data_IF_760519332973
#
_entry.id   IF_760519332973
#
_cell.length_a   1.000
_cell.length_b   1.000
_cell.length_c   1.000
_cell.angle_alpha   90.00
_cell.angle_beta   90.00
_cell.angle_gamma   90.00
#
_symmetry.space_group_name_H-M   'P 1'
#
loop_
_entity.id
_entity.type
_entity.pdbx_description
1 polymer ?
#
# COMPACT_ATOMS: atom_id res chain seq x y z
N UNK A 1 -16.83 3.72 -5.13
CA UNK A 1 -16.41 2.31 -6.06
C UNK A 1 -14.88 2.61 -6.65
N UNK A 2 -14.36 3.13 -7.00
CA UNK A 2 -13.06 2.97 -7.69
C UNK A 2 -11.97 3.44 -6.79
N UNK A 3 -12.11 4.13 -5.51
CA UNK A 3 -10.93 3.58 -4.23
C UNK A 3 -11.04 2.39 -3.68
N UNK A 4 -11.86 1.71 -3.74
CA UNK A 4 -12.45 0.41 -3.29
C UNK A 4 -11.63 -0.47 -4.45
N UNK A 5 -12.04 -0.23 -5.65
CA UNK A 5 -11.57 -1.52 -6.64
C UNK A 5 -9.69 -1.70 -6.30
N UNK A 6 -9.15 -0.24 -6.59
CA UNK A 6 -7.63 -0.16 -6.29
C UNK A 6 -7.54 -0.78 -5.12
N UNK A 7 -7.68 -0.49 -3.79
CA UNK A 7 -7.43 -0.97 -2.63
C UNK A 7 -7.36 -2.59 -2.56
N UNK A 8 -8.72 -2.96 -2.97
CA UNK A 8 -9.20 -5.03 -3.11
C UNK A 8 -7.91 -5.25 -3.85
N UNK A 9 -7.53 -4.58 -5.05
CA UNK A 9 -6.28 -4.97 -6.39
C UNK A 9 -5.19 -5.16 -5.44
N UNK A 10 -4.92 -3.96 -4.60
CA UNK A 10 -3.00 -4.54 -3.56
C UNK A 10 -3.67 -5.61 -2.86
N UNK A 11 -5.04 -5.50 -2.03
CA UNK A 11 -4.81 -6.61 -1.33
C UNK A 11 -4.75 -8.38 -1.99
N UNK A 12 -5.54 -8.67 -3.55
CA UNK A 12 -5.33 -9.22 -4.10
C UNK A 12 -3.66 -9.68 -4.93
N UNK A 13 -2.99 -8.78 -5.01
CA UNK A 13 -1.63 -8.56 -5.25
C UNK A 13 -0.96 -9.39 -3.86
N UNK A 14 -1.26 -8.98 -2.77
CA UNK A 14 -0.65 -8.77 -1.12
C UNK A 14 -0.52 -10.44 -0.92
N UNK A 15 -2.31 -11.11 -1.00
CA UNK A 15 -2.40 -12.34 -0.82
C UNK A 15 -1.60 -13.28 -1.78
N UNK A 16 -1.64 -13.03 -3.14
CA UNK A 16 -0.80 -14.24 -3.58
C UNK A 16 0.65 -14.07 -3.61
N UNK A 17 1.14 -13.03 -3.78
CA UNK A 17 2.21 -12.93 -3.57
C UNK A 17 3.16 -13.46 -1.81
N UNK A 18 2.12 -13.37 -1.03
CA UNK A 18 3.02 -13.70 0.39
C UNK A 18 2.62 -15.32 0.64
N UNK A 19 1.69 -15.55 -0.08
CA UNK A 19 1.35 -17.03 -0.12
C UNK A 19 2.26 -18.07 -0.76
N UNK A 20 2.18 -17.33 -2.46
CA UNK A 20 3.65 -18.48 -3.09
C UNK A 20 4.93 -18.05 -2.38
N UNK A 21 5.27 -17.40 -1.75
CA UNK A 21 6.53 -16.91 -1.65
C UNK A 21 6.70 -17.68 0.12
N UNK A 22 6.20 -17.88 0.51
CA UNK A 22 5.64 -18.91 1.91
C UNK A 22 5.70 -20.32 1.53
N UNK A 23 5.00 -20.40 0.52
CA UNK A 23 5.07 -22.38 0.21
C UNK A 23 6.33 -22.27 -0.82
N UNK A 24 7.43 -21.60 -0.85
CA UNK A 24 8.58 -22.23 -1.16
C UNK A 24 9.52 -22.01 0.09
N UNK A 25 9.30 -21.42 1.03
CA UNK A 25 9.76 -21.67 2.37
C UNK A 25 9.70 -23.13 2.97
N UNK A 26 11.20 -23.35 3.03
CA UNK A 26 10.96 -24.92 4.12
C UNK A 26 9.91 -25.05 5.29
N UNK A 27 8.91 -25.89 5.49
CA UNK A 27 8.37 -25.96 6.83
C UNK A 27 8.69 -25.86 7.88
N UNK A 28 10.10 -26.22 8.39
CA UNK A 28 10.71 -25.82 9.39
C UNK A 28 11.40 -24.45 10.04
N UNK A 29 10.57 -23.95 9.02
CA UNK A 29 10.86 -22.42 9.17
C UNK A 29 10.08 -21.35 8.95
N UNK A 30 9.15 -22.00 8.91
CA UNK A 30 7.36 -21.00 9.16
C UNK A 30 6.66 -21.83 10.00
N UNK A 31 5.62 -21.13 10.03
CA UNK A 31 4.31 -21.54 11.66
C UNK A 31 3.68 -22.02 10.41
N UNK A 32 2.32 -23.46 10.53
CA UNK A 32 1.44 -23.93 9.37
C UNK A 32 1.15 -22.89 9.17
N UNK A 33 0.99 -22.55 7.75
CA UNK A 33 -0.10 -21.43 6.59
C UNK A 33 -1.00 -22.64 5.78
N UNK A 34 -2.37 -21.70 6.48
CA UNK A 34 -3.47 -22.89 5.30
C UNK A 34 -4.02 -21.22 4.96
N UNK A 35 -3.70 -20.92 3.41
CA UNK A 35 -4.95 -20.26 2.71
C UNK A 35 -5.50 -21.11 1.90
N UNK A 36 -6.98 -20.85 1.70
CA UNK A 36 -8.19 -21.36 1.12
C UNK A 36 -7.43 -21.57 -0.65
N UNK A 37 -7.62 -22.49 -0.81
CA UNK A 37 -7.25 -22.84 -2.89
C UNK A 37 -8.54 -21.44 -3.64
N UNK A 38 -9.70 -21.73 -3.11
CA UNK A 38 -10.73 -20.81 -3.45
C UNK A 38 -10.50 -19.09 -3.35
N UNK A 39 -9.65 -18.90 -2.32
CA UNK A 39 -9.42 -17.52 -2.31
C UNK A 39 -8.34 -17.09 -3.28
N UNK A 40 -7.26 -17.88 -3.23
CA UNK A 40 -5.97 -17.57 -4.46
C UNK A 40 -6.69 -17.38 -5.64
N UNK A 41 -7.83 -18.56 -6.16
CA UNK A 41 -8.25 -18.57 -7.34
C UNK A 41 -9.34 -16.98 -7.67
N UNK A 42 -9.90 -16.31 -6.41
CA UNK A 42 -10.42 -15.51 -6.47
C UNK A 42 -9.92 -14.58 -6.53
N UNK A 43 -8.22 -14.32 -6.22
CA UNK A 43 -7.71 -13.10 -6.13
C UNK A 43 -7.41 -13.22 -7.53
N UNK A 44 -6.97 -14.22 -8.30
CA UNK A 44 -6.22 -14.25 -9.60
C UNK A 44 -7.43 -13.53 -10.83
N UNK A 45 -8.75 -14.16 -10.43
CA UNK A 45 -9.70 -13.61 -11.19
C UNK A 45 -9.84 -12.36 -10.84
N UNK A 46 -10.06 -11.51 -9.46
CA UNK A 46 -10.38 -10.63 -9.35
C UNK A 46 -9.65 -9.78 -9.67
N UNK A 47 -8.57 -9.49 -9.94
CA UNK A 47 -7.54 -8.63 -10.68
C UNK A 47 -7.68 -7.98 -11.92
N UNK A 48 -8.09 -8.36 -13.20
CA UNK A 48 -8.67 -7.90 -14.47
C UNK A 48 -10.24 -7.36 -13.90
N UNK A 49 -11.01 -7.44 -13.35
CA UNK A 49 -12.35 -7.10 -12.70
C UNK A 49 -11.84 -5.43 -12.28
N UNK A 50 -11.22 -5.78 -10.59
CA UNK A 50 -10.92 -4.17 -10.22
C UNK A 50 -9.84 -3.83 -10.73
N UNK A 51 -8.42 -4.15 -11.43
CA UNK A 51 -8.42 -3.10 -12.64
C UNK A 51 -8.71 -2.51 -13.99
N UNK A 52 -9.81 -2.93 -14.46
CA UNK A 52 -10.77 -2.40 -14.87
C UNK A 52 -11.32 -1.32 -14.89
N UNK A 53 -11.80 -1.60 -13.29
CA UNK A 53 -13.22 -0.13 -12.94
C UNK A 53 -12.40 1.30 -13.41
N UNK A 54 -10.93 1.65 -13.14
CA UNK A 54 -10.34 2.93 -13.84
C UNK A 54 -11.02 2.88 -15.75
N UNK A 55 -10.53 2.10 -16.14
CA UNK A 55 -10.45 2.13 -17.46
C UNK A 55 -12.10 2.51 -17.97
N UNK A 56 -13.05 1.84 -17.44
CA UNK A 56 -14.13 1.65 -17.53
C UNK A 56 -14.50 3.82 -17.47
N UNK A 57 -14.63 4.49 -15.85
CA UNK A 57 -14.22 5.26 -15.93
C UNK A 57 -13.65 6.17 -16.99
N UNK A 58 -12.73 6.61 -17.37
CA UNK A 58 -11.77 7.00 -18.69
C UNK A 58 -12.44 6.79 -19.85
N UNK A 59 -13.11 5.74 -20.07
CA UNK A 59 -13.58 5.30 -21.41
C UNK A 59 -15.19 6.09 -21.19
N UNK A 60 -15.96 6.22 -20.07
CA UNK A 60 -17.27 6.83 -19.88
C UNK A 60 -16.72 8.49 -20.22
N UNK A 61 -15.32 9.02 -19.72
CA UNK A 61 -15.85 10.61 -19.41
C UNK A 61 -15.02 10.64 -21.13
N UNK A 62 -13.90 9.82 -21.99
CA UNK A 62 -13.79 10.30 -23.15
C UNK A 62 -15.16 10.13 -24.18
N UNK A 63 -15.36 9.36 -24.09
CA UNK A 63 -16.85 9.00 -24.72
C UNK A 63 -17.78 9.96 -25.37
N UNK A 64 -17.63 10.86 -23.75
CA UNK A 64 -18.65 12.07 -23.42
C UNK A 64 -18.04 13.33 -23.94
N UNK A 65 -16.88 13.33 -23.63
CA UNK A 65 -15.68 14.43 -24.40
C UNK A 65 -15.51 15.10 -25.60
N UNK A 66 -15.35 13.41 -26.18
CA UNK A 66 -15.05 13.57 -27.73
C UNK A 66 -16.21 12.66 -28.93
N UNK A 67 -17.76 13.36 -28.25
CA UNK A 67 -18.20 12.57 -28.58
C UNK A 67 -18.50 11.65 -29.35
N UNK A 68 -18.24 10.55 -28.71
CA UNK A 68 -17.75 9.02 -29.35
C UNK A 68 -18.55 8.12 -28.75
N UNK A 69 -18.74 7.18 -29.59
CA UNK A 69 -19.18 6.16 -29.23
C UNK A 69 -18.50 5.39 -28.04
N UNK A 70 -18.93 4.84 -26.41
CA UNK A 70 -18.17 4.12 -25.60
C UNK A 70 -17.27 2.68 -26.25
N UNK A 71 -17.65 2.26 -27.18
CA UNK A 71 -17.20 0.94 -28.19
C UNK A 71 -15.89 1.53 -28.75
N UNK A 72 -15.67 2.81 -29.52
CA UNK A 72 -14.94 3.02 -30.21
C UNK A 72 -13.73 3.84 -29.13
N UNK A 73 -14.15 4.36 -28.15
CA UNK A 73 -13.06 4.64 -27.18
C UNK A 73 -12.64 3.82 -26.30
N UNK A 74 -13.24 2.87 -25.70
CA UNK A 74 -12.61 1.45 -25.41
C UNK A 74 -11.63 0.78 -26.62
N UNK A 75 -11.96 1.05 -27.39
CA UNK A 75 -10.93 -0.14 -28.67
C UNK A 75 -9.55 1.02 -28.39
N UNK A 76 -9.74 2.25 -28.28
CA UNK A 76 -8.25 3.19 -28.74
C UNK A 76 -7.97 3.23 -27.19
N UNK A 77 -8.27 3.67 -25.72
CA UNK A 77 -7.81 2.85 -24.86
C UNK A 77 -7.13 1.77 -24.82
N UNK A 78 -7.85 0.26 -24.83
CA UNK A 78 -6.88 -0.84 -25.21
C UNK A 78 -5.69 -0.98 -25.83
N UNK A 79 -5.88 -0.04 -26.92
CA UNK A 79 -4.88 -0.35 -28.36
C UNK A 79 -3.72 0.42 -27.98
N UNK A 80 -4.06 2.03 -27.92
CA UNK A 80 -2.82 2.94 -28.06
C UNK A 80 -2.84 3.70 -26.65
N UNK A 81 -3.46 3.46 -25.36
CA UNK A 81 -3.06 3.95 -24.02
C UNK A 81 -2.11 2.93 -22.99
N UNK A 82 -1.00 2.93 -22.04
CA UNK A 82 -0.57 2.57 -21.45
C UNK A 82 -0.97 1.53 -20.68
N UNK A 83 -2.19 2.26 -20.03
CA UNK A 83 -3.11 1.24 -19.12
C UNK A 83 -4.16 0.85 -19.93
N UNK A 84 -4.60 0.89 -20.73
CA UNK A 84 -5.67 -0.45 -21.31
C UNK A 84 -4.28 -1.66 -22.19
N UNK A 85 -2.93 -1.23 -22.65
CA UNK A 85 -2.38 -2.28 -22.60
C UNK A 85 -2.06 -2.71 -21.42
N UNK A 86 -1.45 -2.59 -20.68
CA UNK A 86 -1.16 -3.00 -19.60
C UNK A 86 -2.62 -3.94 -19.01
N UNK A 87 -3.75 -3.36 -19.21
CA UNK A 87 -4.75 -4.33 -18.64
C UNK A 87 -5.18 -5.91 -19.54
N UNK A 88 -5.17 -5.42 -20.61
CA UNK A 88 -4.85 -6.54 -21.74
C UNK A 88 -4.04 -7.89 -21.43
N UNK A 89 -2.63 -7.27 -20.92
CA UNK A 89 -1.64 -7.99 -20.66
C UNK A 89 -1.94 -8.84 -19.00
N UNK A 90 -2.13 -8.20 -18.61
CA UNK A 90 -2.83 -8.52 -16.89
C UNK A 90 -3.61 -9.38 -16.79
N UNK A 91 -4.60 -8.99 -17.86
CA UNK A 91 -5.95 -10.67 -17.95
C UNK A 91 -5.50 -11.25 -18.48
N UNK A 92 -4.38 -11.32 -19.53
CA UNK A 92 -4.06 -12.19 -20.05
C UNK A 92 -3.02 -13.04 -19.04
N UNK A 93 -2.42 -12.99 -17.96
CA UNK A 93 -1.41 -13.26 -16.99
C UNK A 93 -2.42 -13.69 -15.83
N UNK A 94 -3.19 -12.93 -15.56
CA UNK A 94 -4.78 -13.44 -14.43
C UNK A 94 -4.99 -14.52 -15.12
N UNK A 95 -5.64 -14.64 -16.28
CA UNK A 95 -6.94 -15.80 -16.38
C UNK A 95 -5.73 -17.21 -16.78
N UNK A 96 -4.63 -16.95 -17.23
CA UNK A 96 -3.56 -18.08 -16.90
C UNK A 96 -3.15 -18.23 -15.65
N UNK A 97 -2.93 -17.19 -14.63
CA UNK A 97 -2.55 -18.20 -13.19
C UNK A 97 -4.03 -18.79 -12.41
N UNK A 98 -5.53 -18.02 -13.00
CA UNK A 98 -6.67 -18.60 -12.74
C UNK A 98 -6.93 -19.90 -13.11
N UNK A 99 -6.46 -20.35 -13.99
CA UNK A 99 -6.40 -21.39 -15.11
C UNK A 99 -5.59 -22.71 -14.18
N UNK A 100 -3.74 -22.37 -14.10
CA UNK A 100 -3.27 -23.27 -13.45
C UNK A 100 -3.32 -23.18 -12.01
N UNK A 101 -4.44 -22.53 -11.45
CA UNK A 101 -5.15 -22.78 -10.14
C UNK A 101 -5.84 -23.64 -10.56
N UNK A 102 -7.06 -23.21 -10.84
CA UNK A 102 -7.77 -24.04 -11.16
C UNK A 102 -7.71 -25.29 -11.20
N UNK A 103 -6.81 -25.94 -11.93
CA UNK A 103 -6.48 -27.31 -12.40
C UNK A 103 -6.10 -28.43 -11.09
N UNK A 104 -6.51 -29.18 -10.93
CA UNK A 104 -6.56 -30.36 -9.19
C UNK A 104 -5.02 -30.53 -9.57
N UNK A 105 -4.50 -31.07 -11.11
CA UNK A 105 -3.12 -31.92 -11.05
C UNK A 105 -2.10 -30.64 -10.29
N UNK A 106 -2.00 -29.47 -10.56
CA UNK A 106 -1.48 -28.64 -10.01
C UNK A 106 -1.06 -27.92 -8.64
N UNK A 107 -2.00 -29.01 -7.47
CA UNK A 107 -2.47 -28.27 -5.95
C UNK A 107 -1.38 -28.76 -5.39
N UNK A 108 -0.76 -29.91 -5.84
CA UNK A 108 0.20 -30.77 -5.42
C UNK A 108 1.63 -30.43 -5.72
N UNK A 109 1.82 -29.70 -6.89
CA UNK A 109 3.33 -29.73 -7.77
C UNK A 109 4.23 -29.00 -6.90
N UNK A 110 5.48 -29.01 -6.71
CA UNK A 110 6.40 -28.39 -6.12
C UNK A 110 6.56 -27.27 -7.07
N UNK A 111 6.57 -27.24 -8.29
CA UNK A 111 6.92 -25.69 -9.35
C UNK A 111 6.07 -25.00 -9.20
N UNK A 112 4.64 -25.48 -9.37
CA UNK A 112 3.70 -24.77 -9.09
C UNK A 112 3.37 -23.12 -8.93
N UNK A 113 4.02 -22.84 -7.21
CA UNK A 113 4.35 -22.05 -6.43
C UNK A 113 5.63 -20.80 -7.62
N UNK A 114 6.45 -21.89 -7.60
CA UNK A 114 7.51 -20.49 -8.65
C UNK A 114 6.81 -20.18 -9.82
N UNK A 115 5.86 -20.92 -10.75
CA UNK A 115 5.45 -20.24 -12.11
C UNK A 115 4.38 -19.63 -11.60
N UNK A 116 3.93 -19.46 -10.36
CA UNK A 116 2.23 -18.81 -10.00
C UNK A 116 2.94 -17.16 -9.24
N UNK A 117 3.92 -17.54 -8.75
CA UNK A 117 4.92 -16.26 -8.45
C UNK A 117 5.30 -15.53 -9.53
N UNK A 118 5.65 -16.82 -10.42
CA UNK A 118 6.79 -15.79 -11.57
C UNK A 118 5.20 -14.62 -12.26
N UNK A 119 4.10 -15.43 -12.96
CA UNK A 119 3.35 -14.32 -13.53
C UNK A 119 3.07 -13.80 -12.22
N UNK A 120 2.66 -13.81 -10.63
CA UNK A 120 2.52 -12.29 -10.24
C UNK A 120 3.50 -11.89 -10.19
N UNK A 121 4.75 -11.64 -10.35
CA UNK A 121 5.61 -10.67 -11.16
C UNK A 121 5.17 -10.16 -12.13
N UNK A 122 5.22 -11.17 -13.14
CA UNK A 122 5.03 -9.72 -14.04
C UNK A 122 3.36 -9.43 -14.28
N UNK A 123 2.65 -9.63 -13.45
CA UNK A 123 1.36 -8.57 -13.26
C UNK A 123 1.57 -7.41 -12.54
N UNK A 124 2.65 -7.38 -11.54
CA UNK A 124 3.18 -6.66 -10.87
C UNK A 124 3.66 -5.19 -12.05
N UNK A 125 4.76 -6.10 -12.58
CA UNK A 125 5.39 -5.06 -13.69
C UNK A 125 4.22 -4.32 -14.76
N UNK A 126 3.08 -5.31 -15.13
CA UNK A 126 2.38 -4.52 -15.93
C UNK A 126 1.09 -3.56 -15.07
N UNK A 127 0.91 -3.55 -13.76
CA UNK A 127 0.26 -2.64 -13.23
C UNK A 127 1.80 -1.33 -13.19
N UNK A 128 2.85 -1.46 -12.91
CA UNK A 128 4.10 -0.32 -12.61
C UNK A 128 3.85 -0.36 -14.46
N UNK A 129 3.71 -0.71 -15.32
CA UNK A 129 3.72 0.14 -16.79
C UNK A 129 2.34 0.75 -16.63
N UNK A 130 1.12 0.33 -16.45
CA UNK A 130 -0.18 1.32 -16.65
C UNK A 130 -0.10 2.84 -15.58
N UNK A 131 1.15 2.58 -14.80
CA UNK A 131 0.86 3.96 -14.05
C UNK A 131 1.51 5.09 -14.39
N UNK A 132 1.20 6.63 -14.01
CA UNK A 132 1.43 7.69 -14.73
C UNK A 132 3.08 8.02 -14.44
N UNK A 133 3.98 7.11 -13.32
CA UNK A 133 5.28 7.15 -13.32
C UNK A 133 6.39 6.62 -15.20
N UNK A 134 5.30 5.61 -15.38
CA UNK A 134 5.88 4.77 -16.79
C UNK A 134 5.34 5.76 -17.64
N UNK A 135 4.61 6.50 -17.68
CA UNK A 135 3.69 6.92 -19.21
C UNK A 135 4.45 8.61 -19.25
N UNK A 136 5.05 8.83 -18.22
CA UNK A 136 5.96 10.58 -17.85
C UNK A 136 7.46 10.05 -17.94
N UNK A 137 7.87 8.80 -17.42
CA UNK A 137 9.22 8.88 -17.37
C UNK A 137 9.88 7.73 -17.92
N UNK A 138 8.82 7.14 -18.62
CA UNK A 138 9.36 5.75 -19.41
C UNK A 138 9.77 4.43 -18.66
N UNK A 139 10.67 4.06 -19.24
CA UNK A 139 11.49 2.72 -18.23
C UNK A 139 11.71 3.26 -17.27
N UNK A 140 12.45 4.35 -16.62
CA UNK A 140 12.77 4.63 -14.99
C UNK A 140 11.58 4.66 -14.36
N UNK A 141 10.53 5.38 -14.80
CA UNK A 141 8.81 5.08 -13.95
C UNK A 141 8.48 3.62 -13.90
N UNK A 142 8.56 3.06 -14.99
CA UNK A 142 8.53 1.21 -14.88
C UNK A 142 8.84 0.86 -13.65
N UNK A 143 10.25 0.59 -13.69
CA UNK A 143 11.06 0.29 -12.29
C UNK A 143 10.86 0.57 -11.36
N UNK A 144 10.84 2.21 -11.22
CA UNK A 144 10.35 2.64 -9.74
C UNK A 144 9.46 2.04 -9.34
N UNK A 145 8.37 2.04 -10.10
CA UNK A 145 7.21 1.65 -9.45
C UNK A 145 6.80 0.63 -9.30
N UNK A 146 7.32 -1.04 -10.24
CA UNK A 146 7.44 -1.99 -9.66
C UNK A 146 8.07 -2.62 -9.00
N UNK A 147 9.37 -1.91 -8.91
CA UNK A 147 9.75 -2.41 -7.28
C UNK A 147 9.44 -1.54 -6.22
N UNK A 148 8.94 -0.58 -5.67
CA UNK A 148 7.68 -0.09 -5.10
C UNK A 148 6.97 -1.41 -4.73
N UNK A 149 6.21 -1.37 -5.57
CA UNK A 149 4.90 -2.56 -5.58
C UNK A 149 5.11 -3.66 -5.23
N UNK A 150 6.53 -4.14 -5.86
CA UNK A 150 7.02 -5.68 -5.34
C UNK A 150 7.37 -5.79 -3.79
N UNK A 151 7.99 -4.54 -3.69
CA UNK A 151 8.92 -4.38 -1.70
C UNK A 151 7.74 -4.53 -1.21
N UNK A 152 6.82 -3.48 -1.09
CA UNK A 152 5.32 -3.57 -0.60
C UNK A 152 4.72 -5.01 -0.58
N UNK A 153 4.29 -5.84 -1.88
CA UNK A 153 3.77 -6.88 -1.99
C UNK A 153 4.49 -7.67 -1.43
N UNK A 154 6.05 -7.83 -1.05
CA UNK A 154 6.70 -8.93 -0.35
C UNK A 154 6.35 -8.40 1.02
N UNK A 155 6.90 -7.77 1.47
CA UNK A 155 6.89 -7.45 2.81
C UNK A 155 5.28 -7.61 3.65
N UNK A 156 4.07 -6.83 2.99
CA UNK A 156 2.78 -6.88 3.54
C UNK A 156 2.39 -8.10 2.96
N UNK A 157 2.66 -8.92 1.97
CA UNK A 157 1.71 -9.59 1.40
C UNK A 157 2.34 -11.09 2.37
N UNK A 158 3.66 -11.07 2.54
CA UNK A 158 4.08 -12.25 3.98
C UNK A 158 3.27 -11.93 4.91
N UNK A 159 3.80 -10.62 5.76
CA UNK A 159 2.87 -10.21 6.80
C UNK A 159 1.78 -10.30 7.13
N UNK A 160 0.51 -10.13 6.20
CA UNK A 160 -0.94 -10.18 5.98
C UNK A 160 -1.04 -12.05 6.15
N UNK A 161 -0.35 -12.78 5.20
CA UNK A 161 -0.74 -14.24 4.76
C UNK A 161 -0.20 -14.88 5.67
N UNK A 162 0.41 -14.13 6.91
CA UNK A 162 1.32 -15.25 8.26
C UNK A 162 0.56 -14.54 9.58
N UNK A 163 -0.02 -13.13 9.33
CA UNK A 163 -1.00 -13.18 10.61
C UNK A 163 -2.10 -13.70 10.67
N UNK A 164 -3.27 -13.29 9.31
CA UNK A 164 -4.72 -14.25 9.24
C UNK A 164 -4.26 -16.13 9.31
N UNK A 165 -3.42 -16.21 8.05
CA UNK A 165 -4.18 -17.85 8.01
C UNK A 165 -3.02 -18.75 8.18
N UNK A 166 -1.73 -18.50 9.47
CA UNK A 166 -1.47 -19.44 10.32
C UNK A 166 -1.92 -20.06 11.45
N UNK A 167 -2.19 -21.16 11.27
CA UNK A 167 -2.62 -22.13 12.68
C UNK A 167 -2.17 -22.34 13.84
N UNK A 168 -0.77 -21.98 13.29
CA UNK A 168 0.30 -22.26 15.23
C UNK A 168 1.23 -21.32 15.04
N UNK A 169 1.79 -21.20 16.12
CA UNK A 169 2.89 -20.25 16.21
C UNK A 169 4.19 -21.17 16.48
N UNK A 170 4.22 -22.15 15.66
CA UNK A 170 5.55 -23.21 15.45
C UNK A 170 6.28 -22.32 14.58
N UNK A 171 7.56 -22.65 15.16
CA UNK A 171 8.86 -22.36 13.67
C UNK A 171 9.12 -20.60 13.89
N UNK A 172 8.52 -19.95 15.17
CA UNK A 172 8.02 -18.53 14.81
C UNK A 172 9.58 -17.66 14.68
N UNK A 173 10.36 -18.29 15.78
CA UNK A 173 12.11 -17.77 16.03
C UNK A 173 12.60 -17.98 14.60
N UNK A 174 12.39 -19.17 13.83
CA UNK A 174 12.95 -19.44 12.60
C UNK A 174 12.76 -18.49 11.59
N UNK A 175 11.15 -18.40 11.31
CA UNK A 175 10.28 -17.27 10.53
C UNK A 175 10.84 -15.94 10.78
N UNK A 176 11.15 -15.52 12.05
CA UNK A 176 12.12 -13.87 12.11
C UNK A 176 12.87 -13.76 11.36
N UNK A 177 14.10 -15.34 11.55
CA UNK A 177 15.14 -15.22 11.12
C UNK A 177 15.41 -14.93 9.80
N UNK A 178 14.51 -15.49 9.07
CA UNK A 178 14.60 -14.90 7.28
C UNK A 178 13.48 -13.93 6.69
N UNK A 179 12.57 -13.73 7.76
CA UNK A 179 11.65 -12.68 7.03
C UNK A 179 11.85 -11.36 7.72
N UNK A 180 12.33 -11.35 8.90
CA UNK A 180 13.07 -9.71 9.48
C UNK A 180 14.31 -9.03 8.51
N UNK A 181 15.11 -10.00 7.75
CA UNK A 181 16.34 -9.33 7.18
C UNK A 181 15.16 -9.05 5.79
N UNK A 182 14.03 -9.68 5.18
CA UNK A 182 13.52 -9.34 3.79
C UNK A 182 12.53 -8.98 3.89
N UNK A 183 11.92 -8.11 5.20
CA UNK A 183 11.42 -7.04 5.86
C UNK A 183 12.08 -5.72 5.56
N UNK A 184 13.32 -5.79 6.52
CA UNK A 184 14.05 -4.69 6.18
C UNK A 184 14.79 -4.28 4.46
N UNK A 185 14.89 -5.05 4.16
CA UNK A 185 14.91 -4.75 2.66
C UNK A 185 13.73 -4.22 1.24
N UNK A 186 12.91 -4.72 1.61
CA UNK A 186 11.54 -4.37 1.33
C UNK A 186 11.48 -3.21 1.50
N UNK A 187 10.95 -2.19 2.85
CA UNK A 187 10.91 -1.21 3.35
C UNK A 187 12.02 -0.67 2.76
N UNK A 188 13.42 -0.95 2.68
CA UNK A 188 13.73 0.11 2.21
C UNK A 188 14.42 0.49 0.56
N UNK A 189 13.78 -0.53 0.26
CA UNK A 189 13.51 -0.29 -1.28
C UNK A 189 12.05 0.14 -1.65
N UNK A 190 11.34 -0.01 -0.61
CA UNK A 190 9.93 0.79 -0.72
C UNK A 190 10.12 2.33 -0.57
N UNK A 191 10.28 2.86 0.54
CA UNK A 191 10.93 3.90 1.36
C UNK A 191 11.71 4.56 -0.14
N UNK A 192 12.73 4.10 -0.63
CA UNK A 192 13.91 5.07 -1.93
C UNK A 192 12.78 5.20 -2.92
N UNK A 193 12.15 4.09 -3.33
CA UNK A 193 11.20 4.04 -4.45
C UNK A 193 10.20 4.96 -4.66
N UNK A 194 9.86 5.27 -3.59
CA UNK A 194 8.12 5.79 -2.97
C UNK A 194 9.11 7.64 -2.86
N UNK A 195 10.29 7.53 -2.11
CA UNK A 195 10.98 9.02 -2.43
C UNK A 195 11.24 9.57 -4.29
N UNK A 196 11.54 8.55 -4.88
CA UNK A 196 11.69 8.46 -6.71
C UNK A 196 10.46 9.47 -6.98
N UNK A 197 9.33 7.93 -6.79
CA UNK A 197 7.95 8.71 -7.30
C UNK A 197 7.48 9.66 -6.96
N UNK A 198 7.69 10.04 -5.85
CA UNK A 198 7.31 11.69 -5.40
C UNK A 198 8.21 12.72 -5.98
N UNK A 199 9.77 12.65 -6.59
CA UNK A 199 10.19 13.44 -7.73
C UNK A 199 8.96 13.45 -8.88
N UNK A 200 8.92 12.53 -9.44
CA UNK A 200 7.88 12.48 -10.52
C UNK A 200 6.85 13.16 -10.09
N UNK A 201 5.97 12.32 -9.19
CA UNK A 201 4.13 12.84 -8.86
C UNK A 201 4.23 14.51 -8.04
N UNK A 202 5.32 14.79 -6.78
CA UNK A 202 4.92 15.97 -6.04
C UNK A 202 5.94 16.65 -5.40
N UNK A 203 6.52 17.00 -6.69
CA UNK A 203 7.85 17.47 -6.30
C UNK A 203 7.74 18.98 -4.82
N UNK A 204 6.40 19.26 -5.33
CA UNK A 204 6.10 20.52 -4.50
C UNK A 204 5.31 20.25 -2.97
N UNK A 205 6.10 19.05 -2.13
CA UNK A 205 5.31 18.31 -1.22
C UNK A 205 4.47 18.85 -0.19
N UNK A 206 5.33 20.11 0.44
CA UNK A 206 4.44 20.94 1.51
C UNK A 206 2.73 21.70 0.90
N UNK A 207 3.33 22.24 -0.73
CA UNK A 207 2.44 22.76 -1.49
C UNK A 207 1.40 22.40 -1.86
N UNK A 208 1.40 20.62 -1.91
CA UNK A 208 0.50 19.72 -2.59
C UNK A 208 -0.33 19.92 -1.19
N UNK A 209 -0.42 19.86 0.06
CA UNK A 209 -1.21 19.68 1.12
C UNK A 209 -2.53 20.30 0.63
N UNK A 210 -2.51 21.50 -0.11
CA UNK A 210 -3.65 21.78 -0.56
C UNK A 210 -4.73 21.44 -1.39
N UNK A 211 -4.30 20.01 -2.23
CA UNK A 211 -4.65 19.64 -2.97
C UNK A 211 -4.97 18.18 -2.24
N UNK A 212 -6.46 17.24 -2.76
CA UNK A 212 -6.47 15.59 -2.07
C UNK A 212 -5.65 15.06 -2.02
N UNK A 213 -4.44 14.70 -3.61
CA UNK A 213 -3.60 13.75 -3.61
C UNK A 213 -2.54 14.18 -2.54
N UNK A 214 -2.25 15.46 -2.23
CA UNK A 214 -0.79 15.88 -1.16
C UNK A 214 -1.36 15.81 0.45
N UNK A 215 -2.70 15.96 0.52
CA UNK A 215 -3.62 14.86 1.83
C UNK A 215 -3.34 13.55 1.91
N UNK A 216 -3.84 12.82 1.23
CA UNK A 216 -3.34 11.54 1.35
C UNK A 216 -2.61 11.11 1.51
N UNK A 217 -1.56 11.72 0.77
CA UNK A 217 0.45 11.59 0.87
C UNK A 217 0.92 11.68 2.33
N UNK A 218 0.06 12.88 2.71
CA UNK A 218 0.86 12.98 4.25
C UNK A 218 0.09 12.02 4.92
N UNK A 219 -1.02 11.38 4.78
CA UNK A 219 -2.05 10.61 5.48
C UNK A 219 -1.05 9.34 5.64
N UNK A 220 -0.79 8.93 4.29
CA UNK A 220 -0.03 7.86 3.73
C UNK A 220 1.27 7.58 4.60
N UNK A 221 1.82 8.95 4.71
CA UNK A 221 3.26 8.99 5.48
C UNK A 221 3.22 9.11 6.44
N UNK A 222 2.41 9.39 7.49
CA UNK A 222 1.98 9.48 8.78
C UNK A 222 1.35 8.03 9.67
N UNK A 223 0.57 7.22 8.93
CA UNK A 223 0.41 5.51 8.75
C UNK A 223 1.74 5.19 8.72
N UNK A 224 2.65 5.37 7.97
CA UNK A 224 4.42 4.78 7.86
C UNK A 224 4.30 4.44 9.18
N UNK A 225 4.58 5.54 9.97
CA UNK A 225 5.00 5.31 11.76
C UNK A 225 4.85 4.75 12.61
N UNK A 226 3.23 4.23 12.49
CA UNK A 226 3.13 3.45 13.67
C UNK A 226 3.11 1.94 12.97
N UNK A 227 3.19 2.02 11.54
CA UNK A 227 3.40 0.38 10.66
C UNK A 227 5.12 -0.02 10.84
N UNK A 228 6.10 1.35 11.08
CA UNK A 228 7.30 0.76 11.65
C UNK A 228 7.59 0.55 12.79
N UNK A 229 6.71 1.09 13.79
CA UNK A 229 6.97 1.06 15.33
C UNK A 229 6.21 -0.44 15.36
N UNK A 230 5.01 -0.86 15.34
CA UNK A 230 4.86 -2.58 15.09
C UNK A 230 5.76 -3.19 14.60
N UNK A 231 6.30 -3.17 13.27
CA UNK A 231 7.31 -3.69 12.69
C UNK A 231 8.16 -4.00 12.99
N UNK A 232 9.02 -2.96 13.89
CA UNK A 232 10.36 -3.07 14.85
C UNK A 232 9.51 -3.88 16.10
N UNK A 233 8.63 -3.25 16.50
CA UNK A 233 8.05 -4.04 17.84
C UNK A 233 8.17 -5.77 17.59
N UNK A 234 7.59 -6.38 16.70
CA UNK A 234 7.35 -7.50 16.48
C UNK A 234 8.41 -8.57 15.93
N UNK A 235 9.42 -7.64 15.10
CA UNK A 235 10.81 -7.71 14.81
C UNK A 235 11.55 -8.10 15.95
N UNK A 236 12.12 -7.20 16.41
CA UNK A 236 12.91 -6.91 17.66
C UNK A 236 12.61 -7.53 18.80
N UNK A 237 11.57 -7.25 19.34
CA UNK A 237 10.96 -7.32 20.52
C UNK A 237 10.34 -8.15 20.53
N UNK A 238 10.19 -9.11 20.25
CA UNK A 238 9.14 -10.60 20.48
C UNK A 238 9.99 -11.28 21.34
N UNK A 239 11.48 -11.42 20.88
CA UNK A 239 12.51 -12.81 21.86
C UNK A 239 12.69 -12.47 23.30
N UNK A 240 12.54 -10.91 23.87
CA UNK A 240 12.26 -10.41 25.20
C UNK A 240 10.96 -10.79 25.65
N UNK A 241 9.87 -10.42 24.84
CA UNK A 241 8.37 -10.47 25.24
C UNK A 241 7.71 -11.73 25.66
N UNK A 242 8.11 -12.83 24.74
CA UNK A 242 8.35 -14.35 24.66
C UNK A 242 8.94 -14.68 25.62
N UNK A 243 10.01 -14.60 25.91
CA UNK A 243 10.45 -15.71 27.43
C UNK A 243 9.87 -14.89 28.72
N UNK A 244 9.56 -13.66 28.78
CA UNK A 244 9.16 -12.93 30.28
C UNK A 244 7.39 -13.12 30.22
N UNK A 245 6.94 -13.18 29.06
CA UNK A 245 5.51 -13.69 29.55
C UNK A 245 4.95 -14.74 28.17
N UNK A 246 4.49 -15.99 28.98
CA UNK A 246 4.28 -17.51 28.92
C UNK A 246 2.71 -16.89 27.71
N UNK A 247 1.87 -16.05 27.78
CA UNK A 247 0.62 -15.99 27.39
C UNK A 247 0.89 -15.33 25.58
N UNK A 248 2.11 -15.02 25.70
CA UNK A 248 2.42 -13.79 24.90
C UNK A 248 2.02 -14.47 23.37
N UNK A 249 0.99 -14.02 22.33
CA UNK A 249 0.50 -14.18 21.37
C UNK A 249 1.23 -13.57 20.10
N UNK A 250 2.38 -13.94 19.48
CA UNK A 250 2.89 -13.02 18.21
C UNK A 250 2.07 -12.48 17.06
N UNK A 251 1.58 -13.48 16.81
CA UNK A 251 0.39 -13.16 15.34
C UNK A 251 -1.01 -12.08 15.88
N UNK A 252 -1.34 -12.08 17.33
CA UNK A 252 -2.28 -10.97 17.73
C UNK A 252 -1.73 -9.74 17.41
N UNK A 253 -0.32 -9.45 17.96
CA UNK A 253 0.70 -8.76 16.96
C UNK A 253 0.94 -7.96 15.61
N UNK A 254 0.86 -9.17 15.22
CA UNK A 254 0.93 -9.34 13.04
C UNK A 254 -0.08 -8.90 12.61
N UNK A 255 -1.78 -9.47 13.37
CA UNK A 255 -2.72 -8.97 12.94
C UNK A 255 -3.29 -7.43 12.63
N UNK A 256 -2.35 -6.65 14.54
CA UNK A 256 -2.29 -5.43 14.60
C UNK A 256 -1.78 -4.66 13.20
N UNK A 257 -0.40 -5.29 13.12
CA UNK A 257 0.01 -4.31 11.93
C UNK A 257 -0.48 -4.43 10.69
N UNK A 258 -0.65 -5.64 10.33
CA UNK A 258 -1.41 -6.17 9.06
C UNK A 258 -2.37 -4.96 8.52
N UNK A 259 -2.96 -4.51 9.51
CA UNK A 259 -3.97 -3.93 9.49
C UNK A 259 -3.86 -2.38 9.34
N UNK A 260 -2.63 -1.80 9.96
CA UNK A 260 -2.21 -0.42 9.73
C UNK A 260 -1.55 -0.98 8.29
N UNK A 261 -1.16 -1.56 8.06
CA UNK A 261 -0.64 -1.71 6.36
C UNK A 261 -1.57 -1.78 5.62
N UNK A 262 -2.60 -1.98 5.78
CA UNK A 262 -3.72 -2.14 4.85
C UNK A 262 -4.43 -0.62 4.82
N UNK A 263 -4.34 0.24 6.34
CA UNK A 263 -5.25 1.45 5.84
C UNK A 263 -3.63 2.21 5.05
N UNK A 264 -2.45 1.97 5.06
CA UNK A 264 -1.29 2.45 3.95
C UNK A 264 -2.05 2.11 2.65
N UNK A 265 -2.23 0.85 2.32
CA UNK A 265 -2.94 0.43 0.93
C UNK A 265 -3.74 1.22 0.58
N UNK A 266 -4.78 1.42 1.27
CA UNK A 266 -6.17 2.11 1.46
C UNK A 266 -5.69 3.62 1.09
N UNK A 267 -5.27 3.86 1.61
CA UNK A 267 -4.93 5.84 1.53
C UNK A 267 -3.95 6.05 0.17
N UNK A 268 -3.09 4.29 -0.26
CA UNK A 268 -2.45 4.93 -1.85
C UNK A 268 -3.62 4.31 -3.13
N UNK A 269 -3.99 3.16 -2.80
CA UNK A 269 -5.52 3.52 -3.85
C UNK A 269 -5.94 4.50 -3.79
N UNK A 270 -6.78 5.42 -2.85
CA UNK A 270 -7.20 6.40 -3.01
C UNK A 270 -6.54 7.58 -3.65
N UNK A 271 -5.05 7.55 -2.98
CA UNK A 271 -4.25 8.65 -4.14
C UNK A 271 -3.51 7.86 -5.70
N UNK A 272 -3.75 7.00 -6.05
CA UNK A 272 -4.10 6.16 -7.10
C UNK A 272 -4.74 6.85 -8.51
N UNK A 273 -5.64 7.41 -7.62
CA UNK A 273 -6.76 7.67 -8.68
C UNK A 273 -6.69 9.16 -8.59
N UNK A 274 -6.45 10.34 -7.79
CA UNK A 274 -6.09 10.89 -7.94
C UNK A 274 -4.52 11.81 -8.63
N UNK A 275 -5.39 13.30 -9.40
CA UNK A 275 -4.34 13.46 -10.32
C UNK A 275 -3.23 13.76 -9.40
N UNK A 276 -2.09 13.85 -9.99
CA UNK A 276 -0.54 13.62 -9.10
C UNK A 276 -0.30 15.30 -9.68
N UNK A 277 0.01 16.08 -8.24
CA UNK A 277 -0.11 17.50 -8.45
C UNK A 277 1.81 18.13 -8.94
N UNK A 278 2.34 17.81 -10.21
CA UNK A 278 3.36 17.89 -10.70
C UNK A 278 3.75 19.15 -10.49
N UNK A 279 3.02 20.28 -10.67
CA UNK A 279 2.78 21.84 -10.58
C UNK A 279 1.19 21.98 -9.36
N UNK A 280 1.37 22.48 -8.28
CA UNK A 280 0.25 22.40 -7.48
C UNK A 280 -0.53 23.57 -8.31
N UNK A 281 0.12 24.89 -8.42
CA UNK A 281 -0.71 26.01 -9.01
C UNK A 281 -1.60 25.48 -10.25
N UNK A 282 -0.62 24.80 -11.20
CA UNK A 282 -1.73 24.37 -12.58
C UNK A 282 -2.89 23.22 -11.96
N UNK A 283 -2.41 22.06 -10.85
CA UNK A 283 -3.54 21.33 -10.89
C UNK A 283 -4.64 22.32 -10.00
N UNK A 284 -4.80 23.42 -9.28
CA UNK A 284 -5.53 23.76 -8.85
C UNK A 284 -6.20 24.44 -9.63
N UNK A 285 -6.15 25.12 -11.17
CA UNK A 285 -7.29 25.35 -11.86
C UNK A 285 -7.92 24.56 -12.32
N UNK A 286 -7.93 23.09 -12.11
CA UNK A 286 -8.62 21.38 -13.02
C UNK A 286 -9.26 21.04 -11.68
N UNK A 287 -8.43 20.90 -10.27
CA UNK A 287 -9.02 20.21 -9.47
C UNK A 287 -9.21 21.19 -8.17
N UNK A 288 -10.75 20.69 -7.59
CA UNK A 288 -10.68 21.82 -6.19
C UNK A 288 -9.80 21.57 -5.15
N UNK A 289 -9.48 22.38 -4.34
CA UNK A 289 -8.46 22.36 -3.32
C UNK A 289 -9.35 21.15 -2.19
N UNK A 290 -8.73 20.58 -1.36
CA UNK A 290 -9.03 19.71 -0.09
C UNK A 290 -9.69 20.06 0.69
N UNK A 291 -10.89 19.31 0.94
CA UNK A 291 -11.47 20.18 2.06
C UNK A 291 -11.07 19.67 3.45
N UNK A 292 -10.30 18.28 3.80
CA UNK A 292 -9.49 18.66 4.60
C UNK A 292 -8.30 19.91 5.29
N UNK A 293 -8.02 20.19 3.66
CA UNK A 293 -7.08 21.30 3.94
C UNK A 293 -7.98 23.00 4.47
N UNK A 294 -8.96 22.64 3.64
CA UNK A 294 -10.12 24.10 4.05
C UNK A 294 -10.53 24.19 4.97
N UNK A 295 -10.84 23.20 5.93
CA UNK A 295 -11.80 22.97 6.68
C UNK A 295 -10.53 23.41 8.06
N UNK A 296 -8.97 23.16 7.89
CA UNK A 296 -7.92 23.42 8.88
C UNK A 296 -7.19 24.55 8.98
N UNK A 297 -6.92 24.96 7.64
CA UNK A 297 -6.03 25.88 7.15
C UNK A 297 -7.11 27.15 7.67
N UNK A 298 -6.07 27.80 8.53
CA UNK A 298 -6.55 29.31 9.13
C UNK A 298 -6.39 30.27 7.95
N UNK A 299 -5.54 30.29 6.90
CA UNK A 299 -5.25 31.73 5.99
C UNK A 299 -6.36 31.56 4.96
N UNK A 300 -6.40 32.86 4.26
CA UNK A 300 -7.22 33.10 2.95
C UNK A 300 -6.22 32.29 1.58
N UNK A 301 -7.57 31.59 1.57
CA UNK A 301 -6.78 30.74 0.37
C UNK A 301 -6.89 31.35 -0.91
N UNK A 302 -5.29 31.07 -1.67
CA UNK A 302 -5.32 31.54 -3.02
C UNK A 302 -4.23 30.65 -3.68
N UNK A 303 -4.70 29.93 -5.30
CA UNK A 303 -4.06 29.23 -5.73
C UNK A 303 -2.66 29.86 -5.66
N UNK A 304 -2.31 31.20 -5.44
CA UNK A 304 -0.76 31.55 -5.53
C UNK A 304 -0.13 31.60 -4.68
N UNK A 305 -1.26 30.88 -3.04
CA UNK A 305 -0.35 31.04 -1.98
C UNK A 305 0.62 29.55 -1.97
N UNK A 306 2.14 30.51 -1.63
CA UNK A 306 3.17 29.14 -1.02
C UNK A 306 2.79 28.88 0.48
N UNK A 307 2.90 27.50 1.09
CA UNK A 307 3.08 27.15 2.31
C UNK A 307 3.64 27.05 2.81
N UNK A 308 4.54 27.75 4.00
CA UNK A 308 5.58 27.52 4.36
C UNK A 308 4.99 27.17 6.09
N UNK A 309 6.60 26.64 6.72
CA UNK A 309 6.65 26.04 8.27
C UNK A 309 6.60 26.79 8.97
N UNK A 310 5.42 27.14 10.18
CA UNK A 310 5.18 28.27 11.28
C UNK A 310 5.26 27.33 12.46
N UNK A 311 6.08 28.04 13.45
CA UNK A 311 6.22 27.25 14.80
C UNK A 311 5.19 28.24 15.84
N UNK A 312 3.74 27.57 16.00
CA UNK A 312 3.33 28.37 16.75
C UNK A 312 2.83 26.91 17.77
N UNK A 313 2.28 27.42 19.33
CA UNK A 313 1.81 26.65 20.32
C UNK A 313 0.75 25.41 19.92
N UNK A 314 -0.17 25.67 18.91
CA UNK A 314 -0.78 24.35 18.70
C UNK A 314 -0.30 23.39 17.70
N UNK A 315 0.29 23.77 16.48
CA UNK A 315 1.61 22.68 16.55
C UNK A 315 2.44 22.28 17.26
N UNK A 316 3.21 22.75 18.44
CA UNK A 316 4.54 21.92 19.19
C UNK A 316 3.32 21.33 20.21
N UNK A 317 1.99 21.54 20.83
CA UNK A 317 1.37 20.51 21.26
C UNK A 317 0.66 19.42 20.62
N UNK A 318 0.19 19.52 19.59
CA UNK A 318 -0.21 18.55 18.87
C UNK A 318 1.15 17.11 18.18
N UNK A 319 2.26 17.64 18.00
CA UNK A 319 3.40 17.33 17.64
C UNK A 319 4.35 16.07 18.92
N UNK A 320 4.07 16.93 19.94
CA UNK A 320 4.01 16.53 21.24
C UNK A 320 2.95 15.18 21.47
N UNK A 321 2.25 15.66 21.61
CA UNK A 321 1.15 14.34 22.02
C UNK A 321 1.58 13.55 20.95
N UNK A 322 1.27 13.26 19.39
CA UNK A 322 1.82 12.53 18.53
C UNK A 322 3.03 11.76 19.15
N UNK A 323 4.04 12.13 19.54
CA UNK A 323 5.18 11.97 19.76
C UNK A 323 5.17 11.12 21.29
N UNK A 324 4.24 11.44 22.01
CA UNK A 324 3.51 10.71 23.67
C UNK A 324 3.35 9.61 23.08
N UNK A 325 2.61 9.33 22.01
CA UNK A 325 1.23 8.49 21.46
C UNK A 325 2.17 7.08 20.80
N UNK A 326 3.23 7.77 20.11
CA UNK A 326 4.31 7.10 19.32
C UNK A 326 4.81 5.86 20.77
N UNK A 327 5.53 6.53 21.61
CA UNK A 327 6.29 6.29 22.96
C UNK A 327 5.60 5.23 23.75
N UNK A 328 3.84 5.98 23.80
CA UNK A 328 3.38 5.16 24.34
C UNK A 328 2.95 3.17 23.74
N UNK A 329 2.90 3.71 22.35
CA UNK A 329 2.61 2.51 21.61
C UNK A 329 4.15 1.71 21.80
N UNK A 330 5.08 1.72 22.05
CA UNK A 330 6.25 0.68 22.37
C UNK A 330 5.47 0.54 23.98
N UNK A 331 5.85 1.42 24.98
CA UNK A 331 5.48 1.01 26.06
C UNK A 331 4.31 -0.13 26.50
N UNK A 332 2.99 0.01 25.69
CA UNK A 332 1.86 -0.73 26.09
C UNK A 332 2.61 -1.84 25.07
N UNK A 333 3.58 -2.04 24.02
CA UNK A 333 4.33 -3.74 23.63
C UNK A 333 4.58 -4.54 24.70
N UNK A 334 5.14 -3.37 25.54
CA UNK A 334 6.46 -4.09 26.22
C UNK A 334 5.69 -4.78 27.68
N UNK A 335 4.41 -4.01 27.79
CA UNK A 335 3.28 -4.78 28.68
C UNK A 335 2.77 -5.78 27.73
N UNK A 336 2.51 -6.05 27.08
CA UNK A 336 1.74 -6.80 26.14
C UNK A 336 0.11 -6.60 26.01
N UNK A 337 -0.12 -5.05 25.74
CA UNK A 337 -1.24 -4.47 26.06
C UNK A 337 -2.00 -4.02 24.39
N UNK A 338 -2.12 -5.07 23.60
CA UNK A 338 -2.43 -4.88 22.54
C UNK A 338 -3.45 -3.70 21.97
N UNK A 339 -4.22 -4.00 22.42
CA UNK A 339 -5.57 -2.63 22.24
C UNK A 339 -5.33 -1.14 22.60
N UNK A 340 -4.63 -0.75 23.74
CA UNK A 340 -4.16 0.52 23.62
C UNK A 340 -2.52 0.90 22.94
N UNK A 341 -1.90 -0.12 22.47
CA UNK A 341 -0.83 -0.05 22.24
C UNK A 341 -1.34 0.50 20.03
N UNK A 342 -2.22 -0.36 19.78
CA UNK A 342 -3.02 0.12 18.90
C UNK A 342 -3.81 0.87 18.78
N UNK A 343 -4.41 1.87 19.66
CA UNK A 343 -5.11 3.02 19.35
C UNK A 343 -4.46 4.14 19.55
N UNK A 344 -3.40 4.04 20.49
CA UNK A 344 -1.92 5.13 20.88
C UNK A 344 -1.26 5.23 18.70
N UNK A 345 -1.12 3.72 18.17
CA UNK A 345 -0.61 3.99 17.13
C UNK A 345 -1.62 4.70 15.80
N UNK A 346 -3.01 4.70 16.24
CA UNK A 346 -3.62 5.76 15.29
C UNK A 346 -4.00 6.91 16.08
N UNK A 347 -3.36 7.32 16.96
CA UNK A 347 -3.28 8.52 17.64
C UNK A 347 -2.41 9.32 17.47
N UNK A 348 -1.34 8.72 17.15
CA UNK A 348 -0.01 9.10 17.01
C UNK A 348 -0.30 9.72 14.90
N UNK A 349 -1.11 9.04 13.88
CA UNK A 349 -1.57 9.95 13.12
C UNK A 349 -2.07 11.17 13.03
N UNK A 350 -3.36 11.11 13.60
CA UNK A 350 -4.00 11.86 14.13
C UNK A 350 -3.40 13.19 14.95
N UNK A 351 -2.71 13.14 15.91
CA UNK A 351 -1.96 14.44 15.80
C UNK A 351 -1.18 14.31 15.22
N UNK A 352 0.10 13.67 15.10
CA UNK A 352 1.13 14.10 13.77
C UNK A 352 0.36 14.81 12.56
N UNK A 353 -1.18 14.73 12.42
CA UNK A 353 -1.71 15.28 11.20
C UNK A 353 -2.06 16.56 11.25
N UNK A 354 -2.76 16.93 12.75
CA UNK A 354 -3.03 18.21 13.31
C UNK A 354 -1.80 18.92 13.31
N UNK A 355 -0.84 18.67 13.64
CA UNK A 355 0.44 18.82 14.54
C UNK A 355 0.91 19.41 13.08
N UNK A 356 1.27 18.77 11.91
CA UNK A 356 1.56 19.57 10.60
C UNK A 356 1.12 20.32 9.79
N UNK A 357 -0.75 20.46 9.64
CA UNK A 357 -1.62 21.23 9.66
C UNK A 357 -1.46 22.25 10.60
N UNK A 358 -1.53 22.77 11.23
CA UNK A 358 -1.13 23.53 12.27
C UNK A 358 0.27 24.24 12.13
N UNK A 359 1.00 23.51 11.28
CA UNK A 359 2.51 24.07 11.36
C UNK A 359 2.77 25.43 9.95
N UNK A 360 1.57 24.90 9.20
CA UNK A 360 2.05 25.56 7.71
C UNK A 360 0.83 26.83 7.45
N UNK A 361 1.56 28.12 7.07
CA UNK A 361 0.47 29.01 7.09
C UNK A 361 1.37 29.97 5.87
#
# INVERSE_FOLDING_TARGET
>A
MIYISEGLLYICFAILTGTFLLRLVPEDRRPSVHVPHGLLLACAVAIPFLSYVPIHKLAIVFAKDFDMSYGAILKSILLDVNTGKAWVWTTIGSAGLAFLLGLKAFRGDKHMPKVALFVTFLLIVWLGYAGHASSLYGFKGLITHSAHFLAVSVWIGILFVISWFSKDDANWNAFLRWFSPVAIVSVVVTLLAGITLMSFTTPEYVNSWMLPYGQMLLIKHLLILPLLLFAFSNGFGYKKIAKTNPNFNPRRWLKAESFIALLVLAATGVLGQQAPPHKVKETLQSESPSPFFTSIYKGNFSPDISLKFTLNMECLLMLAAAALMAVGLLWMYRVNKLMPAFVMGILTVVFGYFGLMFAIA
#
